data_IF_082758882698
#
_entry.id   IF_082758882698
#
_cell.length_a   1.000
_cell.length_b   1.000
_cell.length_c   1.000
_cell.angle_alpha   90.00
_cell.angle_beta   90.00
_cell.angle_gamma   90.00
#
_symmetry.space_group_name_H-M   'P 1'
#
loop_
_entity.id
_entity.type
_entity.pdbx_description
1 polymer ?
#
# COMPACT_ATOMS: atom_id res chain seq x y z
N UNK A 1 10.07 2.94 -15.85
CA UNK A 1 10.14 2.80 -14.12
C UNK A 1 9.08 2.38 -13.45
N UNK A 2 9.21 1.27 -12.51
CA UNK A 2 8.33 1.17 -12.01
C UNK A 2 7.73 2.16 -10.70
N UNK A 3 5.99 2.47 -10.24
CA UNK A 3 5.64 2.88 -9.21
C UNK A 3 5.91 2.35 -8.16
N UNK A 4 6.80 2.31 -7.07
CA UNK A 4 6.84 1.58 -6.08
C UNK A 4 5.79 1.99 -5.04
N UNK A 5 4.99 0.67 -4.09
CA UNK A 5 3.74 1.34 -3.42
C UNK A 5 4.74 0.12 -2.59
N UNK A 6 4.11 0.45 -0.90
CA UNK A 6 4.30 -0.29 0.34
C UNK A 6 2.77 0.08 0.77
N UNK A 7 1.94 -1.32 1.08
CA UNK A 7 0.47 -1.29 1.50
C UNK A 7 0.85 -2.34 2.69
N UNK A 8 -0.31 -1.36 3.71
CA UNK A 8 -0.74 -2.71 4.71
C UNK A 8 -1.45 -1.78 5.71
N UNK A 9 -1.18 -2.08 6.85
CA UNK A 9 -2.07 -1.93 8.17
C UNK A 9 -1.25 -1.03 9.24
N UNK A 10 -1.77 -0.41 10.29
CA UNK A 10 -1.58 -0.10 11.82
C UNK A 10 -1.83 -1.32 12.35
N UNK A 11 -0.73 -1.31 13.22
CA UNK A 11 -0.67 -2.20 14.44
C UNK A 11 -1.03 -1.70 15.82
N UNK A 12 -1.50 -2.18 16.67
CA UNK A 12 -2.05 -1.71 18.43
C UNK A 12 -1.36 -0.84 18.48
N UNK A 13 0.45 -1.08 18.37
CA UNK A 13 1.76 -0.81 18.81
C UNK A 13 1.77 0.30 18.28
N UNK A 14 1.23 1.27 17.24
CA UNK A 14 1.56 2.67 16.18
C UNK A 14 2.52 2.04 15.17
N UNK A 15 3.37 0.96 15.17
CA UNK A 15 4.43 0.58 13.99
C UNK A 15 2.86 0.30 12.63
N UNK A 16 3.58 0.11 11.92
CA UNK A 16 3.04 -0.11 10.17
C UNK A 16 3.72 -1.34 9.48
N UNK A 17 2.82 -2.62 8.94
CA UNK A 17 3.26 -3.81 9.08
C UNK A 17 2.80 -3.37 7.38
N UNK A 18 3.75 -3.43 6.32
CA UNK A 18 3.48 -3.65 5.27
C UNK A 18 4.37 -4.53 4.31
N UNK A 19 4.00 -4.84 2.91
CA UNK A 19 4.16 -5.18 1.71
C UNK A 19 4.57 -4.81 0.96
N UNK A 20 5.72 -5.00 0.25
CA UNK A 20 6.13 -4.10 -0.97
C UNK A 20 5.04 -4.56 -2.64
N UNK A 21 4.55 -3.80 -3.32
CA UNK A 21 4.08 -3.85 -4.40
C UNK A 21 4.65 -3.24 -5.78
N UNK A 22 5.55 -4.32 -6.63
CA UNK A 22 6.49 -3.27 -7.53
C UNK A 22 5.70 -2.45 -8.88
N UNK A 23 4.54 -2.96 -9.35
CA UNK A 23 3.98 -1.97 -10.64
C UNK A 23 3.10 -1.56 -10.25
N UNK A 24 3.10 -0.16 -10.89
CA UNK A 24 1.66 0.54 -11.16
C UNK A 24 1.26 0.89 -9.86
N UNK A 25 2.04 1.28 -8.42
CA UNK A 25 1.53 1.36 -7.35
C UNK A 25 0.63 2.95 -7.08
N UNK A 26 0.68 3.44 -8.53
CA UNK A 26 -0.17 4.93 -8.43
C UNK A 26 -1.48 4.98 -8.19
N UNK A 27 -2.10 5.80 -7.27
CA UNK A 27 -3.54 5.74 -7.17
C UNK A 27 -4.57 5.48 -7.90
N UNK A 28 -4.73 6.22 -9.25
CA UNK A 28 -4.98 5.50 -10.46
C UNK A 28 -5.23 3.93 -10.87
N UNK A 29 -4.46 3.19 -10.40
CA UNK A 29 -4.20 1.67 -10.43
C UNK A 29 -4.02 1.12 -9.21
N UNK A 30 -3.20 1.24 -8.28
CA UNK A 30 -3.22 0.03 -7.05
C UNK A 30 -4.15 0.90 -6.00
N UNK A 31 -4.42 1.97 -6.25
CA UNK A 31 -5.63 2.84 -4.99
C UNK A 31 -6.97 2.77 -4.98
N UNK A 32 -7.11 2.47 -6.54
CA UNK A 32 -8.41 2.33 -7.35
C UNK A 32 -8.99 0.56 -6.76
N UNK A 33 -7.80 -0.12 -7.52
CA UNK A 33 -7.92 -1.27 -6.72
C UNK A 33 -8.44 -1.66 -5.38
N UNK A 34 -7.29 -1.04 -4.69
CA UNK A 34 -7.63 -1.57 -3.03
C UNK A 34 -8.87 -1.07 -2.71
N UNK A 35 -9.29 0.01 -2.63
CA UNK A 35 -10.38 0.61 -2.92
C UNK A 35 -11.76 -0.01 -3.46
N UNK A 36 -11.71 -0.31 -4.43
CA UNK A 36 -12.83 -1.87 -5.20
C UNK A 36 -13.12 -2.93 -4.74
N UNK A 37 -11.64 -3.40 -4.33
CA UNK A 37 -12.02 -4.74 -4.32
C UNK A 37 -11.30 -5.39 -3.12
N UNK A 38 -10.62 -4.87 -2.65
CA UNK A 38 -10.05 -4.93 -0.84
C UNK A 38 -10.15 -4.15 0.23
N UNK A 39 -11.16 -3.41 0.09
CA UNK A 39 -11.48 -2.38 0.97
C UNK A 39 -12.48 -3.01 2.59
N UNK A 40 -11.45 -4.18 2.98
CA UNK A 40 -11.98 -4.32 4.64
C UNK A 40 -9.96 -4.52 5.12
N UNK A 41 -10.41 -5.28 6.51
CA UNK A 41 -9.37 -5.53 7.32
C UNK A 41 -8.54 -6.78 6.87
N UNK A 42 -9.69 -7.44 6.36
CA UNK A 42 -9.38 -8.85 6.47
C UNK A 42 -8.52 -9.03 5.26
N UNK A 43 -9.05 -8.33 3.93
CA UNK A 43 -8.57 -8.34 2.95
C UNK A 43 -7.15 -7.46 2.91
N UNK A 44 -6.87 -6.76 3.29
CA UNK A 44 -5.39 -5.56 3.92
C UNK A 44 -5.01 -6.56 4.60
N UNK A 45 -5.27 -7.73 5.71
CA UNK A 45 -4.47 -8.83 6.26
C UNK A 45 -3.76 -9.93 5.47
N UNK A 46 -4.91 -10.53 4.35
CA UNK A 46 -4.41 -11.03 3.48
C UNK A 46 -3.16 -10.41 2.78
N UNK A 47 -3.10 -9.44 2.26
CA UNK A 47 -2.16 -8.96 1.31
C UNK A 47 -0.78 -8.86 2.26
N UNK A 48 -0.70 -8.69 3.46
CA UNK A 48 0.71 -8.46 3.75
C UNK A 48 1.06 -9.76 4.74
N UNK A 49 -0.18 -10.99 4.52
CA UNK A 49 0.80 -12.48 5.15
C UNK A 49 1.34 -13.33 4.07
N UNK A 50 1.13 -12.85 2.58
CA UNK A 50 2.07 -13.33 1.82
C UNK A 50 3.11 -12.81 1.48
N UNK A 51 4.02 -12.75 0.20
CA UNK A 51 5.33 -12.44 -0.39
C UNK A 51 5.14 -10.82 -1.27
N UNK A 52 6.33 -10.77 -1.73
CA UNK A 52 6.08 -9.54 -1.98
C UNK A 52 4.96 -9.46 -3.82
N UNK A 53 4.49 -8.25 -3.46
CA UNK A 53 3.68 -8.50 -4.57
C UNK A 53 4.00 -7.80 -5.99
N UNK A 54 3.80 -8.43 -6.97
CA UNK A 54 4.27 -8.12 -8.47
C UNK A 54 3.66 -6.92 -8.83
N UNK A 55 2.31 -7.18 -8.94
CA UNK A 55 1.19 -6.27 -10.30
C UNK A 55 -0.10 -6.84 -9.35
N UNK A 56 -0.91 -5.23 -9.44
CA UNK A 56 -2.54 -5.69 -9.42
C UNK A 56 -2.90 -5.56 -10.50
N UNK A 57 -4.18 -6.58 -10.62
CA UNK A 57 -5.52 -6.30 -11.91
C UNK A 57 -6.11 -5.37 -11.70
N UNK A 58 -7.16 -5.11 -12.46
CA UNK A 58 -8.22 -4.28 -12.46
C UNK A 58 -9.40 -4.76 -12.34
N UNK A 59 -9.77 -6.50 -12.04
CA UNK A 59 -10.73 -7.12 -11.49
C UNK A 59 -10.27 -7.28 -9.68
N UNK A 60 -9.34 -6.95 -9.17
CA UNK A 60 -8.92 -7.21 -7.85
C UNK A 60 -7.71 -8.54 -7.81
N UNK A 61 -7.61 -9.27 -8.63
CA UNK A 61 -6.79 -10.33 -8.29
C UNK A 61 -4.97 -9.41 -8.81
N UNK A 62 -3.68 -10.43 -7.69
CA UNK A 62 -3.03 -9.65 -8.07
C UNK A 62 -2.05 -11.32 -7.94
N UNK A 63 -0.38 -10.70 -8.38
CA UNK A 63 0.66 -11.55 -8.75
C UNK A 63 1.45 -11.07 -7.33
N UNK A 64 2.53 -12.22 -7.07
CA UNK A 64 3.66 -12.40 -6.16
C UNK A 64 4.30 -12.82 -6.54
N UNK A 65 5.99 -12.06 -6.18
CA UNK A 65 6.75 -12.72 -6.67
C UNK A 65 7.21 -14.32 -5.48
N UNK A 66 7.97 -14.95 -6.09
CA UNK A 66 8.40 -16.33 -5.01
C UNK A 66 9.15 -16.16 -3.43
N UNK A 67 9.55 -14.73 -3.64
CA UNK A 67 10.13 -14.35 -2.33
C UNK A 67 9.45 -12.97 -1.47
N UNK A 68 10.29 -12.70 -0.41
CA UNK A 68 9.93 -11.11 0.03
C UNK A 68 8.80 -11.78 1.20
N UNK A 69 9.24 -9.93 2.17
CA UNK A 69 8.30 -10.72 2.87
C UNK A 69 7.45 -9.20 3.73
N UNK A 70 6.87 -8.40 4.55
CA UNK A 70 6.03 -7.62 5.17
C UNK A 70 7.17 -7.34 6.11
N UNK A 71 6.90 -6.14 6.14
CA UNK A 71 8.46 -5.11 6.88
C UNK A 71 7.45 -4.17 8.13
N UNK A 72 8.33 -4.09 8.95
CA UNK A 72 7.66 -3.71 10.37
C UNK A 72 8.47 -1.60 10.37
N UNK A 73 7.44 -0.13 9.91
CA UNK A 73 7.96 0.72 10.37
C UNK A 73 7.48 1.35 11.28
N UNK A 74 8.33 2.11 11.97
CA UNK A 74 7.30 3.07 13.26
C UNK A 74 6.36 4.32 12.63
N UNK A 75 7.04 4.31 11.68
CA UNK A 75 6.17 5.76 11.10
C UNK A 75 5.50 6.25 9.42
N UNK A 76 4.89 6.72 9.08
CA UNK A 76 4.50 6.91 7.39
C UNK A 76 5.55 7.48 6.65
N UNK A 77 6.75 8.20 7.07
CA UNK A 77 8.20 8.61 6.56
C UNK A 77 8.74 7.58 6.37
N UNK A 78 8.99 6.49 7.53
CA UNK A 78 9.81 5.31 7.23
C UNK A 78 9.31 4.78 6.07
N UNK A 79 8.07 3.89 6.20
CA UNK A 79 7.07 3.27 4.82
C UNK A 79 7.71 3.92 3.72
N UNK A 80 7.53 5.46 3.31
CA UNK A 80 7.36 5.86 2.22
C UNK A 80 9.27 6.12 1.72
N UNK A 81 10.38 5.46 2.49
CA UNK A 81 11.34 5.65 2.07
C UNK A 81 11.95 4.68 1.10
N UNK A 82 12.17 5.05 -0.24
CA UNK A 82 12.27 4.13 -1.49
C UNK A 82 11.31 3.69 -1.93
N UNK A 83 9.85 4.50 -1.69
CA UNK A 83 8.47 4.09 -2.33
C UNK A 83 8.09 5.35 -2.51
N UNK A 84 7.32 5.27 -3.57
CA UNK A 84 6.02 6.42 -4.15
C UNK A 84 5.48 6.98 -3.27
N UNK A 85 4.54 6.02 -3.26
CA UNK A 85 3.43 5.42 -2.20
C UNK A 85 3.37 4.72 -0.86
N UNK A 86 2.46 5.00 -0.15
CA UNK A 86 2.03 3.97 1.01
C UNK A 86 0.70 4.16 1.00
N UNK A 87 0.27 3.04 0.97
CA UNK A 87 -1.42 3.14 1.60
C UNK A 87 -1.55 2.35 2.86
N UNK A 88 -2.11 2.67 3.85
CA UNK A 88 -2.44 2.22 5.25
C UNK A 88 -3.89 1.91 5.14
N UNK A 89 -4.72 0.70 5.70
CA UNK A 89 -5.89 0.17 6.02
C UNK A 89 -5.71 0.59 6.93
N UNK A 90 -7.12 1.90 7.42
CA UNK A 90 -6.94 2.38 8.95
C UNK A 90 -8.56 2.66 9.11
N UNK A 91 -9.42 1.81 9.35
CA UNK A 91 -11.02 1.83 8.59
C UNK A 91 -11.08 1.90 7.55
N UNK A 92 -10.13 2.85 6.40
CA UNK A 92 -10.46 2.63 4.84
C UNK A 92 -8.82 2.73 4.34
N UNK A 93 -8.52 2.29 3.20
CA UNK A 93 -7.65 2.97 2.68
C UNK A 93 -7.59 3.85 2.98
N UNK A 94 -6.34 4.49 3.51
CA UNK A 94 -5.44 6.04 3.01
C UNK A 94 -4.50 5.83 2.30
N UNK A 95 -3.89 6.53 1.60
CA UNK A 95 -2.92 6.89 0.35
C UNK A 95 -1.34 8.03 1.24
N UNK A 96 -0.56 7.62 1.14
CA UNK A 96 0.55 9.08 1.48
C UNK A 96 1.50 9.49 0.30
N UNK A 97 1.99 10.15 0.31
CA UNK A 97 2.96 10.02 -0.78
C UNK A 97 4.19 11.50 -0.38
N UNK A 98 5.22 11.85 -0.94
CA UNK A 98 5.90 12.31 -0.40
C UNK A 98 6.25 13.56 -1.56
N UNK A 99 5.96 15.30 -1.00
CA UNK A 99 6.04 15.93 -1.82
C UNK A 99 7.76 15.90 -2.24
N UNK A 100 8.12 16.97 -3.42
CA UNK A 100 9.22 17.43 -3.78
C UNK A 100 9.97 17.73 -2.59
N UNK A 101 9.80 18.07 -1.63
CA UNK A 101 9.88 19.37 -0.64
C UNK A 101 10.23 18.39 0.46
N UNK A 102 9.95 16.74 0.47
CA UNK A 102 10.35 15.86 1.44
C UNK A 102 9.09 15.94 2.48
N UNK A 103 7.68 16.61 2.11
CA UNK A 103 7.15 16.37 3.38
C UNK A 103 6.06 15.90 2.64
N UNK A 104 5.56 14.50 4.26
CA UNK A 104 4.25 13.76 3.82
C UNK A 104 3.16 14.56 3.31
N UNK A 105 2.09 13.84 2.41
CA UNK A 105 0.96 14.52 1.55
C UNK A 105 0.22 13.09 1.60
N UNK A 106 -0.96 13.71 2.20
CA UNK A 106 -2.10 12.45 1.98
C UNK A 106 -3.08 12.66 0.31
N UNK A 107 -2.75 11.50 -0.01
CA UNK A 107 -3.67 11.63 -1.86
C UNK A 107 -5.19 10.90 -1.24
N UNK A 108 -5.94 11.79 -1.48
CA UNK A 108 -7.04 11.22 -1.48
C UNK A 108 -7.75 10.47 -2.57
N UNK A 109 -8.36 8.89 -1.82
CA UNK A 109 -8.90 8.11 -2.64
C UNK A 109 -10.20 8.52 -2.64
N UNK A 110 -10.74 9.46 -2.24
CA UNK A 110 -12.26 8.97 -2.20
C UNK A 110 -13.01 8.99 -3.65
N UNK A 111 -12.38 9.68 -4.72
CA UNK A 111 -13.13 9.60 -5.83
C UNK A 111 -13.48 8.02 -6.28
N UNK A 112 -13.12 6.90 -6.02
CA UNK A 112 -13.26 5.74 -5.85
C UNK A 112 -13.93 5.25 -5.00
N UNK A 113 -14.11 5.51 -3.64
CA UNK A 113 -15.30 4.97 -2.63
C UNK A 113 -16.41 4.77 -3.24
#
# INVERSE_FOLDING_TARGET
>A
MATRANIGIKLDNGQYKMIYSHWDGYPGHVGKVLVQHHDSYENAIELIEGTTICSFHEDGSYDRYDDGEADYYDSIEDALHGYDYAYVFIEQWKCYTKSMYGNIEEVDLKTWR
#
